data_IF_954696978338
#
_entry.id   IF_954696978338
#
_cell.length_a   1.000
_cell.length_b   1.000
_cell.length_c   1.000
_cell.angle_alpha   90.00
_cell.angle_beta   90.00
_cell.angle_gamma   90.00
#
_symmetry.space_group_name_H-M   'P 1'
#
loop_
_entity.id
_entity.type
_entity.pdbx_description
1 polymer ?
#
# COMPACT_ATOMS: atom_id res chain seq x y z
N UNK A 1 23.77 -33.39 -37.09
CA UNK A 1 23.02 -32.87 -35.73
C UNK A 1 23.69 -31.81 -34.95
N UNK A 2 25.13 -31.68 -34.60
CA UNK A 2 26.13 -30.93 -34.30
C UNK A 2 25.60 -29.25 -34.97
N UNK A 3 25.53 -29.14 -36.24
CA UNK A 3 25.52 -28.15 -36.92
C UNK A 3 23.57 -27.61 -36.70
N UNK A 4 22.53 -28.48 -36.70
CA UNK A 4 21.21 -28.28 -36.55
C UNK A 4 21.19 -27.56 -34.96
N UNK A 5 22.07 -28.17 -34.12
CA UNK A 5 21.86 -27.95 -32.32
C UNK A 5 22.50 -26.34 -32.30
N UNK A 6 22.89 -25.71 -33.20
CA UNK A 6 24.13 -24.51 -33.25
C UNK A 6 23.45 -24.13 -33.81
N UNK A 7 22.25 -23.85 -34.18
CA UNK A 7 21.46 -23.12 -35.12
C UNK A 7 19.85 -23.04 -34.15
N UNK A 8 20.00 -23.76 -32.55
CA UNK A 8 19.16 -24.15 -32.10
C UNK A 8 17.54 -24.96 -32.34
N UNK A 9 17.89 -25.77 -33.95
CA UNK A 9 16.68 -26.27 -33.91
C UNK A 9 16.73 -27.80 -33.35
N UNK A 10 15.05 -28.03 -32.89
CA UNK A 10 14.63 -29.06 -32.00
C UNK A 10 14.73 -30.39 -33.06
N UNK A 11 15.70 -31.25 -33.21
CA UNK A 11 15.88 -32.32 -33.58
C UNK A 11 15.06 -33.63 -33.41
N UNK A 12 13.99 -34.10 -33.56
CA UNK A 12 13.32 -34.95 -33.02
C UNK A 12 13.44 -36.56 -33.77
N UNK A 13 13.49 -38.06 -33.31
CA UNK A 13 13.81 -39.16 -33.87
C UNK A 13 13.07 -39.35 -34.59
N UNK A 14 12.86 -39.26 -36.33
CA UNK A 14 11.62 -40.44 -36.63
C UNK A 14 11.86 -41.00 -37.29
N UNK A 15 11.06 -42.52 -37.38
CA UNK A 15 11.55 -43.64 -37.87
C UNK A 15 11.48 -43.77 -38.98
N UNK A 16 11.80 -44.71 -40.14
CA UNK A 16 11.80 -44.32 -41.52
C UNK A 16 10.99 -45.19 -41.92
N UNK A 17 10.17 -46.04 -41.35
CA UNK A 17 9.24 -47.29 -41.66
C UNK A 17 8.19 -46.86 -41.50
N UNK A 18 7.23 -46.97 -42.55
CA UNK A 18 5.67 -46.59 -42.35
C UNK A 18 4.66 -47.14 -41.07
N UNK A 19 5.13 -48.43 -41.01
CA UNK A 19 4.45 -48.78 -40.02
C UNK A 19 4.76 -48.30 -38.62
N UNK A 20 5.88 -47.98 -38.20
CA UNK A 20 6.24 -47.04 -36.85
C UNK A 20 6.31 -46.10 -36.97
N UNK A 21 6.27 -45.03 -37.86
CA UNK A 21 5.67 -43.61 -38.59
C UNK A 21 4.31 -43.96 -37.74
N UNK A 22 2.90 -44.70 -38.05
CA UNK A 22 2.05 -44.47 -37.86
C UNK A 22 1.81 -44.72 -36.39
N UNK A 23 2.43 -45.67 -35.57
CA UNK A 23 2.86 -46.11 -34.27
C UNK A 23 3.07 -45.05 -33.32
N UNK A 24 4.13 -44.21 -33.64
CA UNK A 24 4.46 -42.75 -33.11
C UNK A 24 3.20 -41.91 -32.97
N UNK A 25 3.08 -41.61 -34.33
CA UNK A 25 1.55 -40.20 -34.84
C UNK A 25 0.58 -40.54 -33.72
N UNK A 26 -0.17 -42.09 -33.48
CA UNK A 26 -0.80 -42.21 -32.82
C UNK A 26 -0.54 -42.11 -31.39
N UNK A 27 0.40 -42.43 -30.96
CA UNK A 27 1.36 -42.48 -29.99
C UNK A 27 0.97 -41.02 -29.21
N UNK A 28 2.01 -39.83 -30.45
CA UNK A 28 2.18 -38.58 -29.60
C UNK A 28 0.49 -38.20 -29.94
N UNK A 29 -0.45 -38.33 -30.65
CA UNK A 29 -1.69 -37.71 -30.38
C UNK A 29 -2.13 -38.05 -28.92
N UNK A 30 -2.46 -39.36 -28.93
CA UNK A 30 -2.88 -39.69 -27.02
C UNK A 30 -2.33 -38.93 -26.46
N UNK A 31 -0.79 -38.81 -26.38
CA UNK A 31 -0.11 -37.63 -25.27
C UNK A 31 -0.40 -36.76 -25.46
N UNK A 32 -0.66 -35.76 -26.74
CA UNK A 32 -1.02 -34.94 -26.44
C UNK A 32 -2.85 -34.40 -26.30
N UNK A 33 -3.52 -35.68 -26.14
CA UNK A 33 -4.99 -35.13 -25.65
C UNK A 33 -4.90 -35.71 -24.44
N UNK A 34 -3.92 -36.49 -23.21
CA UNK A 34 -3.93 -36.54 -21.99
C UNK A 34 -3.21 -35.03 -21.44
N UNK A 35 -1.97 -34.75 -22.62
CA UNK A 35 -1.45 -33.31 -21.64
C UNK A 35 -2.26 -32.15 -21.62
N UNK A 36 -3.34 -32.20 -22.80
CA UNK A 36 -4.02 -30.94 -22.65
C UNK A 36 -5.43 -31.10 -21.76
N UNK A 37 -5.47 -32.72 -21.43
CA UNK A 37 -6.80 -33.03 -20.08
C UNK A 37 -6.44 -32.34 -18.86
N UNK A 38 -4.99 -32.90 -18.87
CA UNK A 38 -4.11 -32.21 -17.33
C UNK A 38 -4.15 -30.40 -17.43
N UNK A 39 -3.77 -30.17 -18.30
CA UNK A 39 -3.30 -28.54 -18.30
C UNK A 39 -4.49 -28.17 -17.98
N UNK A 40 -6.16 -28.92 -18.40
CA UNK A 40 -7.54 -27.81 -18.22
C UNK A 40 -7.86 -28.39 -16.97
N UNK A 41 -7.83 -28.95 -16.28
CA UNK A 41 -7.78 -29.67 -15.20
C UNK A 41 -7.16 -29.02 -14.34
N UNK A 42 -5.63 -28.94 -14.25
CA UNK A 42 -5.25 -28.15 -13.64
C UNK A 42 -5.42 -26.36 -13.31
N UNK A 43 -5.84 -26.15 -14.62
CA UNK A 43 -6.07 -24.24 -15.07
C UNK A 43 -7.62 -24.22 -14.18
N UNK A 44 -8.82 -25.44 -14.26
CA UNK A 44 -9.56 -25.34 -13.37
C UNK A 44 -9.60 -25.21 -11.82
N UNK A 45 -8.68 -25.94 -11.30
CA UNK A 45 -8.27 -26.29 -10.16
C UNK A 45 -7.72 -24.75 -9.16
N UNK A 46 -6.97 -24.16 -10.58
CA UNK A 46 -6.35 -23.21 -9.70
C UNK A 46 -7.23 -21.72 -9.62
N UNK A 47 -8.20 -21.56 -10.91
CA UNK A 47 -9.40 -20.82 -11.10
C UNK A 47 -10.35 -20.99 -10.11
N UNK A 48 -10.50 -22.32 -9.54
CA UNK A 48 -11.53 -22.28 -8.18
C UNK A 48 -10.99 -22.47 -6.99
N UNK A 49 -9.74 -22.41 -6.21
CA UNK A 49 -9.22 -21.60 -5.60
C UNK A 49 -8.55 -20.71 -5.57
N UNK A 50 -8.10 -19.49 -6.64
CA UNK A 50 -8.18 -18.50 -7.10
C UNK A 50 -9.69 -17.60 -6.71
N UNK A 51 -10.72 -18.04 -7.11
CA UNK A 51 -12.06 -17.50 -6.47
C UNK A 51 -12.29 -17.60 -5.06
N UNK A 52 -11.86 -19.06 -4.33
CA UNK A 52 -12.24 -18.84 -3.30
C UNK A 52 -11.65 -17.63 -2.27
N UNK A 53 -10.18 -17.33 -2.89
CA UNK A 53 -9.34 -16.71 -2.02
C UNK A 53 -9.29 -15.25 -2.29
N UNK A 54 -9.63 -14.73 -3.46
CA UNK A 54 -9.80 -13.52 -4.03
C UNK A 54 -10.72 -12.56 -2.83
N UNK A 55 -12.00 -12.91 -2.38
CA UNK A 55 -12.73 -12.35 -1.44
C UNK A 55 -11.98 -12.05 -0.12
N UNK A 56 -11.17 -13.48 0.21
CA UNK A 56 -10.53 -13.25 1.96
C UNK A 56 -9.10 -12.20 1.82
N UNK A 57 -8.53 -12.33 0.06
CA UNK A 57 -7.37 -11.25 0.34
C UNK A 57 -7.33 -9.84 0.89
N UNK A 58 -8.50 -9.24 0.23
CA UNK A 58 -8.63 -8.14 0.76
C UNK A 58 -8.64 -7.60 2.21
N UNK A 59 -9.24 -8.92 3.00
CA UNK A 59 -9.65 -8.07 4.03
C UNK A 59 -8.42 -9.02 5.14
N UNK A 60 -7.81 -10.19 4.84
CA UNK A 60 -6.81 -10.55 5.53
C UNK A 60 -5.56 -9.48 4.98
N UNK A 61 -5.28 -8.83 4.14
CA UNK A 61 -4.32 -7.93 3.48
C UNK A 61 -4.77 -6.80 4.53
N UNK A 62 -5.73 -6.42 4.72
CA UNK A 62 -5.88 -5.23 5.98
C UNK A 62 -5.81 -5.46 6.84
N UNK A 63 -6.11 -6.87 7.83
CA UNK A 63 -5.45 -6.91 9.09
C UNK A 63 -4.21 -7.24 9.40
N UNK A 64 -3.38 -7.56 8.16
CA UNK A 64 -2.12 -7.73 8.50
C UNK A 64 -1.35 -6.39 8.24
N UNK A 65 -2.13 -5.56 7.52
CA UNK A 65 -1.14 -4.33 7.20
C UNK A 65 -1.65 -3.07 8.92
N UNK A 66 -2.78 -3.21 9.17
CA UNK A 66 -3.50 -2.74 10.99
C UNK A 66 -2.41 -3.43 12.00
N UNK A 67 -2.29 -4.65 11.89
CA UNK A 67 -1.67 -5.70 13.17
C UNK A 67 0.06 -4.81 12.64
N UNK A 68 0.84 -4.54 11.44
CA UNK A 68 1.85 -4.16 11.12
C UNK A 68 2.29 -3.15 11.32
N UNK A 69 1.01 -2.12 11.15
CA UNK A 69 1.40 -0.22 11.79
C UNK A 69 1.15 -0.58 13.26
N UNK A 70 0.08 -1.05 13.84
CA UNK A 70 0.50 -1.42 15.34
C UNK A 70 1.47 -1.66 16.16
N UNK A 71 2.14 -2.75 15.58
CA UNK A 71 3.61 -3.08 16.27
C UNK A 71 4.68 -2.50 15.83
N UNK A 72 4.73 -1.59 14.29
CA UNK A 72 5.54 -0.03 14.23
C UNK A 72 5.40 0.96 15.07
N UNK A 73 4.08 1.20 15.28
CA UNK A 73 3.93 1.94 16.24
C UNK A 73 4.67 1.69 18.15
N UNK A 74 4.61 0.44 18.08
CA UNK A 74 4.92 -0.08 19.75
C UNK A 74 6.18 0.32 19.62
N UNK A 75 6.53 -0.07 18.63
CA UNK A 75 8.34 -0.21 18.67
C UNK A 75 9.02 1.58 18.68
N UNK A 76 8.06 2.35 18.52
CA UNK A 76 8.78 3.84 19.09
C UNK A 76 7.99 3.91 20.42
N UNK A 77 7.56 3.62 21.34
CA UNK A 77 7.42 3.65 22.31
C UNK A 77 8.39 3.14 23.61
N UNK A 78 8.86 3.97 24.12
CA UNK A 78 9.89 3.62 25.52
C UNK A 78 9.18 2.54 26.34
N UNK A 79 9.55 1.27 26.85
CA UNK A 79 8.91 0.60 27.83
C UNK A 79 10.19 1.39 28.83
N UNK A 80 9.24 1.23 30.23
CA UNK A 80 10.01 1.70 31.67
C UNK A 80 9.29 1.07 32.32
N UNK A 81 9.82 -0.03 33.21
CA UNK A 81 9.87 -0.77 34.40
C UNK A 81 8.40 -2.14 33.68
N UNK A 82 7.18 -1.29 33.84
CA UNK A 82 6.01 -2.35 33.22
C UNK A 82 4.73 -0.82 33.25
N UNK A 83 5.45 -0.02 32.45
CA UNK A 83 4.72 1.24 31.83
C UNK A 83 5.37 1.94 30.36
N UNK A 84 4.43 1.45 29.66
CA UNK A 84 4.47 2.26 27.69
C UNK A 84 4.61 4.13 28.30
N UNK A 85 5.67 4.40 27.35
CA UNK A 85 5.75 5.79 27.71
C UNK A 85 5.51 6.14 26.20
N UNK A 86 5.21 6.71 25.47
CA UNK A 86 4.77 7.48 24.41
C UNK A 86 4.94 8.71 24.18
N UNK A 87 5.72 9.68 23.46
CA UNK A 87 5.99 10.35 23.06
C UNK A 87 5.57 11.29 21.91
N UNK A 88 4.68 12.58 21.69
CA UNK A 88 3.84 12.76 20.07
C UNK A 88 3.67 14.14 19.91
N UNK A 89 3.31 14.82 18.98
CA UNK A 89 2.83 15.67 18.36
C UNK A 89 1.32 15.55 18.62
N UNK A 90 0.36 16.31 19.26
CA UNK A 90 -0.83 16.42 18.77
C UNK A 90 -1.12 17.86 18.77
N UNK A 91 -2.57 17.88 17.72
CA UNK A 91 -3.17 19.31 17.81
C UNK A 91 -4.04 19.99 19.12
N UNK A 92 -3.81 20.86 19.36
CA UNK A 92 -4.48 20.95 20.84
C UNK A 92 -5.64 20.96 20.36
N UNK A 93 -6.41 21.43 19.36
CA UNK A 93 -7.54 20.89 19.12
C UNK A 93 -8.15 19.83 18.91
N UNK A 94 -7.21 18.37 19.28
CA UNK A 94 -7.73 17.20 18.97
C UNK A 94 -7.56 16.45 20.71
N UNK A 95 -7.02 17.01 21.28
CA UNK A 95 -6.24 16.54 22.52
C UNK A 95 -7.37 16.06 23.24
N UNK A 96 -8.95 16.08 23.47
CA UNK A 96 -9.99 15.72 24.27
C UNK A 96 -10.30 14.78 23.19
N UNK A 97 -10.42 14.52 21.81
CA UNK A 97 -10.33 13.10 21.38
C UNK A 97 -9.67 11.95 21.51
N UNK A 98 -8.01 12.55 21.67
CA UNK A 98 -6.98 11.56 21.98
C UNK A 98 -7.17 10.68 23.25
N UNK A 99 -7.69 11.73 24.12
CA UNK A 99 -8.50 11.54 25.15
C UNK A 99 -9.17 10.26 25.30
N UNK A 100 -10.87 10.88 24.72
CA UNK A 100 -11.56 9.74 24.83
C UNK A 100 -11.00 8.37 24.05
N UNK A 101 -10.14 8.24 23.28
CA UNK A 101 -10.11 7.34 22.08
C UNK A 101 -9.23 6.65 23.01
N UNK A 102 -8.09 7.35 23.96
CA UNK A 102 -7.59 6.32 24.97
C UNK A 102 -8.52 5.50 26.36
N UNK A 103 -9.78 6.52 26.86
CA UNK A 103 -10.31 6.31 27.87
C UNK A 103 -11.54 4.57 27.06
N UNK A 104 -11.33 4.67 25.81
CA UNK A 104 -12.07 3.85 25.12
C UNK A 104 -11.44 2.87 24.53
N UNK A 105 -10.28 2.49 24.44
CA UNK A 105 -8.64 1.77 24.63
C UNK A 105 -8.84 1.07 25.97
N UNK A 106 -9.16 1.53 27.15
CA UNK A 106 -8.79 0.74 28.46
C UNK A 106 -10.48 0.41 28.91
N UNK A 107 -11.15 0.79 28.58
CA UNK A 107 -12.33 0.17 28.58
C UNK A 107 -12.83 -1.18 27.94
N UNK A 108 -11.70 -1.03 26.99
CA UNK A 108 -11.98 -2.79 26.32
C UNK A 108 -10.69 -3.43 26.12
N UNK A 109 -9.77 -2.98 26.85
CA UNK A 109 -8.42 -3.75 28.41
C UNK A 109 -9.16 -4.48 29.12
N UNK A 110 -10.13 -3.88 29.32
CA UNK A 110 -10.39 -4.07 30.86
C UNK A 110 -9.12 -3.99 32.00
N UNK A 111 -8.32 -3.34 31.69
CA UNK A 111 -6.97 -2.94 31.79
C UNK A 111 -7.59 -1.92 33.48
N UNK A 112 -6.89 -2.30 35.01
CA UNK A 112 -7.21 -1.64 35.76
C UNK A 112 -5.54 -0.40 35.41
N UNK A 113 -5.03 -0.03 34.79
CA UNK A 113 -3.93 0.60 34.50
C UNK A 113 -4.44 1.80 33.76
N UNK A 114 -4.08 3.12 35.01
CA UNK A 114 -4.67 4.82 34.65
C UNK A 114 -4.00 4.86 33.22
N UNK A 115 -4.21 5.07 32.62
CA UNK A 115 -3.87 5.86 31.31
C UNK A 115 -3.73 7.58 31.21
N UNK A 116 -2.51 7.85 31.33
CA UNK A 116 -2.29 9.74 31.38
C UNK A 116 -1.63 10.31 30.83
N UNK A 117 -2.26 11.57 30.01
CA UNK A 117 -1.99 12.21 29.29
C UNK A 117 -1.24 13.62 29.58
N UNK A 118 -0.13 13.77 29.43
CA UNK A 118 0.32 14.91 30.20
C UNK A 118 1.05 15.93 28.93
N UNK A 119 0.75 16.97 29.08
CA UNK A 119 1.39 18.25 27.79
C UNK A 119 2.89 18.71 28.34
N UNK A 120 3.75 17.16 27.68
CA UNK A 120 4.94 17.84 28.16
C UNK A 120 5.15 19.19 27.91
N UNK A 121 6.18 20.06 28.50
CA UNK A 121 7.26 21.32 28.02
C UNK A 121 8.11 20.64 27.31
N UNK A 122 7.81 21.50 26.46
CA UNK A 122 9.31 20.99 25.09
C UNK A 122 10.32 21.99 25.43
N UNK A 123 11.46 21.89 25.16
CA UNK A 123 12.46 22.56 25.70
C UNK A 123 11.99 24.13 23.81
N UNK A 124 12.93 24.96 24.04
CA UNK A 124 12.87 26.21 23.02
C UNK A 124 13.19 25.90 21.71
N UNK A 125 14.53 24.57 21.96
CA UNK A 125 15.18 24.05 20.65
C UNK A 125 14.31 22.87 19.85
N UNK A 126 13.32 22.52 20.52
CA UNK A 126 12.61 21.25 19.61
C UNK A 126 11.51 21.94 18.65
N UNK A 127 11.60 22.37 17.65
CA UNK A 127 10.41 22.89 17.03
C UNK A 127 9.21 21.54 16.61
N UNK A 128 7.78 21.94 16.62
CA UNK A 128 6.81 21.37 16.59
C UNK A 128 6.51 21.57 15.01
N UNK A 129 5.65 20.69 14.54
CA UNK A 129 5.53 20.14 13.13
C UNK A 129 4.53 21.39 12.44
N UNK A 130 4.29 21.76 11.52
CA UNK A 130 2.84 22.42 11.03
C UNK A 130 1.69 21.28 10.77
N UNK A 131 0.71 21.72 11.09
CA UNK A 131 -0.48 20.94 10.85
C UNK A 131 -1.50 22.42 9.88
N UNK A 132 -2.13 21.82 9.21
CA UNK A 132 -3.33 23.18 8.03
C UNK A 132 -4.39 22.04 7.87
N UNK A 133 -5.13 22.74 8.43
CA UNK A 133 -6.49 21.49 8.18
C UNK A 133 -7.09 22.12 6.93
N UNK A 134 -6.83 21.04 5.61
CA UNK A 134 -7.15 21.12 4.41
C UNK A 134 -8.46 20.32 4.25
N UNK A 135 -9.13 20.65 2.85
CA UNK A 135 -10.41 20.21 2.63
C UNK A 135 -9.71 19.56 1.14
N UNK A 136 -10.96 18.58 0.25
CA UNK A 136 -10.50 17.93 -1.14
C UNK A 136 -10.39 19.08 -1.84
N UNK A 137 -10.75 20.63 -1.56
CA UNK A 137 -10.36 21.48 -2.55
C UNK A 137 -9.21 22.15 -2.20
N UNK A 138 -8.69 22.47 -1.21
CA UNK A 138 -7.45 23.00 -0.75
C UNK A 138 -5.98 22.26 -0.62
N UNK A 139 -6.76 20.79 0.05
CA UNK A 139 -5.24 20.24 -0.30
C UNK A 139 -4.56 20.07 -2.07
N UNK A 140 -5.41 20.64 -2.83
CA UNK A 140 -4.70 20.39 -3.87
C UNK A 140 -3.58 21.49 -4.14
N UNK A 141 -3.84 23.14 -3.72
CA UNK A 141 -2.88 24.18 -3.75
C UNK A 141 -1.86 23.86 -2.29
N UNK A 142 -2.11 23.61 -1.03
CA UNK A 142 -1.98 22.93 -0.18
C UNK A 142 -0.08 22.10 -0.68
N UNK A 143 -0.77 21.15 -1.17
CA UNK A 143 0.41 20.05 -2.16
C UNK A 143 1.09 20.82 -3.20
N UNK A 144 0.47 21.75 -3.79
CA UNK A 144 1.52 22.70 -4.75
C UNK A 144 1.93 24.10 -3.92
N UNK A 145 1.95 24.52 -2.87
CA UNK A 145 2.55 24.88 -1.95
C UNK A 145 3.57 24.63 -1.05
N UNK A 146 3.55 23.06 -0.46
CA UNK A 146 4.39 22.33 0.14
C UNK A 146 5.34 21.70 -0.68
N UNK A 147 5.21 21.54 -2.04
CA UNK A 147 6.20 21.07 -2.89
C UNK A 147 7.24 21.89 -3.06
N UNK A 148 7.11 23.18 -3.18
CA UNK A 148 8.68 23.88 -2.69
C UNK A 148 9.08 24.41 -1.83
N UNK A 149 8.18 24.56 -0.40
CA UNK A 149 9.13 24.63 1.39
C UNK A 149 7.99 24.12 2.54
N UNK A 150 7.77 23.30 3.23
CA UNK A 150 7.04 23.25 4.22
C UNK A 150 7.17 24.30 5.14
N UNK A 151 5.88 25.26 5.58
CA UNK A 151 6.28 26.52 6.22
C UNK A 151 6.54 25.90 7.59
N UNK A 152 7.45 27.16 8.43
CA UNK A 152 7.38 26.89 9.53
C UNK A 152 6.40 27.26 10.33
N UNK A 153 6.70 26.49 11.89
CA UNK A 153 5.59 26.65 12.69
C UNK A 153 4.91 28.19 13.41
N UNK A 154 4.11 28.21 13.04
CA UNK A 154 3.16 29.22 13.15
C UNK A 154 3.05 30.56 11.90
N UNK A 155 4.23 29.83 10.90
CA UNK A 155 3.96 30.98 9.61
C UNK A 155 2.47 30.88 8.92
N UNK A 156 2.37 31.99 8.10
CA UNK A 156 1.34 32.23 7.22
C UNK A 156 1.40 31.41 6.50
N UNK A 157 0.17 30.69 6.26
CA UNK A 157 -0.14 29.86 4.71
C UNK A 157 -0.49 30.24 3.85
N UNK A 158 0.59 30.31 2.86
CA UNK A 158 0.52 31.09 1.54
C UNK A 158 -0.61 30.50 0.37
N UNK A 159 -1.24 29.41 0.88
CA UNK A 159 -1.87 28.31 0.06
C UNK A 159 -3.70 28.96 -0.05
N UNK A 160 -4.27 29.33 0.81
CA UNK A 160 -5.33 30.51 0.62
C UNK A 160 -5.23 31.33 -0.60
N UNK A 161 -4.04 32.01 -0.65
CA UNK A 161 -3.89 33.01 -1.95
C UNK A 161 -3.85 32.27 -3.01
N UNK A 162 -2.90 31.34 -2.83
CA UNK A 162 -2.80 30.44 -4.18
C UNK A 162 -3.97 29.40 -4.79
N UNK A 163 -5.26 29.86 -3.83
CA UNK A 163 -6.09 29.26 -4.63
C UNK A 163 -6.71 30.49 -5.79
N UNK A 164 -6.43 31.41 -5.66
CA UNK A 164 -7.09 32.78 -6.09
C UNK A 164 -5.61 33.26 -7.26
N UNK A 165 -4.71 33.08 -6.74
CA UNK A 165 -3.72 33.70 -7.89
C UNK A 165 -3.37 33.06 -8.57
N UNK A 166 -2.63 31.79 -8.26
CA UNK A 166 -2.75 30.54 -9.14
C UNK A 166 -3.57 30.37 -10.24
N UNK A 167 -4.42 30.12 -10.29
CA UNK A 167 -5.78 30.10 -11.53
C UNK A 167 -5.60 31.45 -12.49
N UNK A 168 -5.63 32.48 -11.66
CA UNK A 168 -5.78 33.95 -12.52
C UNK A 168 -4.56 34.21 -13.17
N UNK A 169 -3.45 33.82 -12.76
CA UNK A 169 -1.73 33.79 -13.42
C UNK A 169 -1.67 33.29 -14.55
N UNK A 170 -2.14 32.00 -14.30
CA UNK A 170 -2.38 31.09 -15.08
C UNK A 170 -3.27 31.27 -16.38
N UNK A 171 -4.50 31.43 -16.23
CA UNK A 171 -5.82 32.35 -17.21
C UNK A 171 -5.17 33.43 -18.02
N UNK A 172 -4.15 34.37 -17.14
CA UNK A 172 -3.34 35.79 -17.82
C UNK A 172 -2.68 35.05 -19.02
N UNK A 173 -1.77 33.89 -18.87
CA UNK A 173 -0.61 33.39 -19.55
C UNK A 173 -1.36 32.87 -20.38
N UNK A 174 -2.17 32.05 -20.28
CA UNK A 174 -2.78 30.82 -21.46
C UNK A 174 -4.52 31.47 -21.55
N UNK A 175 -4.77 32.87 -21.86
CA UNK A 175 -5.96 33.17 -21.94
C UNK A 175 -6.62 32.87 -23.40
N UNK A 176 -7.29 31.55 -23.69
CA UNK A 176 -7.22 31.75 -25.26
C UNK A 176 -9.47 31.68 -24.79
N UNK A 177 -10.52 32.21 -25.68
CA UNK A 177 -11.55 32.27 -25.76
C UNK A 177 -11.81 30.86 -26.31
N UNK A 178 -12.01 29.29 -26.11
CA UNK A 178 -11.79 28.53 -27.10
C UNK A 178 -13.65 28.43 -27.12
#
# INVERSE_FOLDING_TARGET
SKICKAFMASVLPFPEKAEDQRKMYARVITEIGDLKGIIDSTKRQRRELLADLIPKFASWNDFVMREKAVYHSLNMVKTEQKLFVATGWVPTVAIDSVRTAAEKGKKRSHSQAQTMIETQHVPASTEPPTYFRTNRFTSVFQGIVESYAVAQYKEMNPAPFAVVSFPFLFAVMFGDVG
#
